data_IF_156817632285
#
_entry.id   IF_156817632285
#
_cell.length_a   1.000
_cell.length_b   1.000
_cell.length_c   1.000
_cell.angle_alpha   90.00
_cell.angle_beta   90.00
_cell.angle_gamma   90.00
#
_symmetry.space_group_name_H-M   'P 1'
#
loop_
_entity.id
_entity.type
_entity.pdbx_description
1 polymer ?
#
# COMPACT_ATOMS: atom_id res chain seq x y z
N UNK A 1 7.91 6.29 -13.48
CA UNK A 1 6.89 5.41 -13.83
C UNK A 1 5.68 6.35 -13.12
N UNK A 2 4.12 6.12 -13.46
CA UNK A 2 3.02 6.80 -13.15
C UNK A 2 2.51 5.51 -12.15
N UNK A 3 2.26 5.94 -10.83
CA UNK A 3 1.43 5.07 -10.01
C UNK A 3 -0.38 5.55 -10.52
N UNK A 4 -0.42 3.76 -10.59
CA UNK A 4 -2.05 3.39 -10.60
C UNK A 4 -2.69 4.05 -9.49
N UNK A 5 -4.55 4.53 -9.63
CA UNK A 5 -5.04 4.70 -8.47
C UNK A 5 -5.21 3.67 -7.67
N UNK A 6 -5.26 4.25 -6.00
CA UNK A 6 -5.48 3.09 -5.15
C UNK A 6 -6.73 2.44 -5.15
N UNK A 7 -6.57 1.03 -4.84
CA UNK A 7 -8.50 0.27 -5.10
C UNK A 7 -8.56 -0.22 -3.75
N UNK A 8 -9.59 0.06 -3.41
CA UNK A 8 -10.19 -1.11 -1.80
C UNK A 8 -10.43 -1.76 -2.40
N UNK A 9 -10.23 -3.12 -1.29
CA UNK A 9 -11.14 -4.21 -1.20
C UNK A 9 -12.33 -4.27 -1.35
N UNK A 10 -13.32 -5.17 -1.39
CA UNK A 10 -14.46 -5.25 -1.33
C UNK A 10 -15.20 -5.07 0.39
N UNK A 11 -14.61 -6.10 0.95
CA UNK A 11 -14.53 -6.33 2.36
C UNK A 11 -13.98 -4.48 3.13
N UNK A 12 -13.13 -3.90 2.40
CA UNK A 12 -12.84 -2.81 2.96
C UNK A 12 -13.99 -1.61 3.00
N UNK A 13 -14.46 -1.83 1.69
CA UNK A 13 -15.19 -0.83 1.33
C UNK A 13 -16.87 -1.53 2.43
N UNK A 14 -17.53 -2.05 2.41
CA UNK A 14 -18.27 -2.70 3.42
C UNK A 14 -17.85 -2.23 4.78
N UNK A 15 -16.61 -2.88 5.22
CA UNK A 15 -16.41 -2.46 7.00
C UNK A 15 -16.28 -1.28 7.18
N UNK A 16 -15.50 -0.06 6.28
CA UNK A 16 -16.17 1.25 6.56
C UNK A 16 -17.06 2.05 6.22
N UNK A 17 -17.90 1.51 5.72
CA UNK A 17 -19.11 1.74 5.80
C UNK A 17 -20.20 1.51 7.17
N UNK A 18 -19.68 -0.02 7.85
CA UNK A 18 -20.21 -0.04 8.93
C UNK A 18 -19.49 0.38 10.13
N UNK A 19 -18.52 1.14 9.70
CA UNK A 19 -18.12 2.08 11.26
C UNK A 19 -16.67 0.62 11.58
N UNK A 20 -16.61 -0.58 10.94
CA UNK A 20 -15.19 -1.25 11.38
C UNK A 20 -13.67 -1.22 10.59
N UNK A 21 -13.82 0.07 9.84
CA UNK A 21 -12.32 -0.16 9.86
C UNK A 21 -12.08 1.73 9.96
N UNK A 22 -10.87 2.37 10.42
CA UNK A 22 -11.30 3.42 11.30
C UNK A 22 -9.98 3.72 10.93
N UNK A 23 -9.52 4.61 9.81
CA UNK A 23 -8.36 4.71 9.19
C UNK A 23 -7.37 6.11 10.00
N UNK A 24 -7.72 6.76 10.93
CA UNK A 24 -7.54 7.81 11.76
C UNK A 24 -6.88 7.17 13.15
N UNK A 25 -7.28 5.62 13.91
CA UNK A 25 -6.78 5.25 14.98
C UNK A 25 -6.03 3.81 14.66
N UNK A 26 -6.81 2.92 13.85
CA UNK A 26 -5.92 1.82 13.19
C UNK A 26 -4.23 1.56 13.36
N UNK A 27 -3.91 0.67 13.50
CA UNK A 27 -2.29 0.53 13.03
C UNK A 27 -2.41 0.34 11.57
N UNK A 28 -1.39 1.12 10.93
CA UNK A 28 -1.70 0.07 9.47
C UNK A 28 -0.08 -0.26 8.87
N UNK A 29 -0.12 -0.65 8.00
CA UNK A 29 1.75 -1.06 7.22
C UNK A 29 1.28 -0.71 5.89
N UNK A 30 2.44 -0.64 5.43
CA UNK A 30 2.65 -0.25 3.28
C UNK A 30 3.46 -1.52 3.13
N UNK A 31 3.13 -2.77 2.63
CA UNK A 31 3.74 -3.59 1.77
C UNK A 31 4.34 -3.71 0.36
N UNK A 32 5.20 -4.04 0.16
CA UNK A 32 5.49 -4.70 -2.05
C UNK A 32 5.14 -6.11 -1.86
N UNK A 33 4.54 -6.23 -2.57
CA UNK A 33 4.33 -7.54 -3.16
C UNK A 33 4.60 -7.54 -4.70
N UNK A 34 5.14 -8.73 -5.69
CA UNK A 34 5.74 -9.08 -6.80
C UNK A 34 4.03 -9.20 -7.88
N UNK A 35 4.75 -9.01 -9.09
CA UNK A 35 3.76 -10.01 -10.02
C UNK A 35 2.89 -10.83 -10.15
N UNK A 36 3.64 -12.07 -9.06
CA UNK A 36 3.11 -13.07 -8.59
C UNK A 36 1.73 -13.22 -7.53
N UNK A 37 1.66 -12.14 -6.62
CA UNK A 37 0.91 -11.93 -5.93
C UNK A 37 -0.56 -12.17 -6.28
N UNK A 38 -1.21 -12.34 -5.17
CA UNK A 38 -3.32 -12.84 -5.72
C UNK A 38 -3.78 -11.69 -4.54
N UNK A 39 -3.28 -10.44 -4.62
CA UNK A 39 -3.55 -9.17 -4.67
C UNK A 39 -4.51 -8.82 -5.39
N UNK A 40 -5.67 -8.46 -4.97
CA UNK A 40 -6.79 -7.84 -5.73
C UNK A 40 -8.37 -7.96 -5.07
N UNK A 41 -9.45 -6.91 -5.96
CA UNK A 41 -10.88 -6.25 -4.82
C UNK A 41 -10.86 -7.75 -4.09
N UNK A 42 -10.61 -8.98 -4.44
CA UNK A 42 -11.56 -10.10 -3.47
C UNK A 42 -10.55 -10.36 -2.07
N UNK A 43 -9.22 -9.86 -2.12
CA UNK A 43 -8.38 -10.00 -1.07
C UNK A 43 -8.82 -9.32 0.21
N UNK A 44 -8.77 -10.19 1.45
CA UNK A 44 -9.25 -10.07 2.65
C UNK A 44 -8.43 -9.84 3.90
N UNK A 45 -8.00 -10.84 4.53
CA UNK A 45 -6.71 -10.54 5.45
C UNK A 45 -5.43 -10.43 4.72
N UNK A 46 -4.89 -9.57 5.35
CA UNK A 46 -3.28 -9.22 5.25
C UNK A 46 -2.32 -10.67 5.04
N UNK A 47 -2.46 -11.90 5.99
CA UNK A 47 -2.11 -13.05 6.05
C UNK A 47 -2.81 -13.78 5.05
N UNK A 48 -3.47 -13.95 4.25
CA UNK A 48 -4.16 -14.49 2.96
C UNK A 48 -3.12 -14.07 1.81
N UNK A 49 -2.27 -12.98 1.56
CA UNK A 49 -1.76 -12.10 0.61
C UNK A 49 -0.60 -12.87 0.14
N UNK A 50 -0.18 -13.07 -1.04
CA UNK A 50 0.62 -13.88 -1.72
C UNK A 50 1.79 -13.04 -2.24
N UNK A 51 3.19 -13.80 -2.36
CA UNK A 51 4.14 -12.94 -3.32
C UNK A 51 4.52 -11.70 -2.59
N UNK A 52 4.60 -11.61 -1.37
CA UNK A 52 5.49 -10.54 -0.70
C UNK A 52 6.93 -10.41 -1.04
N UNK A 53 7.54 -9.33 -1.59
CA UNK A 53 9.10 -8.85 -0.99
C UNK A 53 10.05 -9.60 -0.40
N UNK A 54 10.69 -10.57 -0.68
CA UNK A 54 10.95 -11.26 0.29
C UNK A 54 12.24 -10.21 1.14
N UNK A 55 12.13 -10.55 2.43
CA UNK A 55 13.49 -10.16 3.28
C UNK A 55 14.45 -10.09 2.92
N UNK A 56 15.19 -8.87 2.49
CA UNK A 56 16.70 -8.52 2.22
C UNK A 56 16.41 -7.48 0.92
N UNK A 57 17.79 -6.88 0.67
CA UNK A 57 18.22 -5.77 -0.46
C UNK A 57 17.55 -4.46 -0.35
N UNK A 58 17.33 -4.35 1.18
CA UNK A 58 17.00 -2.90 1.75
C UNK A 58 14.82 -2.82 2.25
N UNK A 59 14.74 -4.37 1.87
CA UNK A 59 13.43 -4.28 2.55
C UNK A 59 12.85 -5.25 3.42
N UNK A 60 12.12 -4.86 4.11
CA UNK A 60 11.55 -5.48 5.91
C UNK A 60 10.62 -6.02 5.63
N UNK A 61 10.56 -7.51 5.13
CA UNK A 61 8.77 -8.11 5.12
C UNK A 61 7.93 -7.79 6.51
N UNK A 62 7.07 -7.59 6.06
CA UNK A 62 5.86 -6.74 6.30
C UNK A 62 5.73 -5.17 6.47
N UNK A 63 6.77 -4.58 5.70
CA UNK A 63 6.59 -3.12 4.84
C UNK A 63 7.08 -2.37 6.07
N UNK A 64 6.74 -1.10 5.92
CA UNK A 64 6.95 0.07 6.53
C UNK A 64 5.79 0.18 7.58
N UNK A 65 6.09 0.52 8.67
CA UNK A 65 4.21 0.95 9.17
C UNK A 65 4.24 2.69 9.05
N UNK A 66 2.92 2.86 8.50
CA UNK A 66 2.58 4.18 8.39
C UNK A 66 1.17 4.85 9.01
N UNK A 67 0.95 5.78 8.82
CA UNK A 67 -0.26 6.66 9.69
C UNK A 67 -1.17 7.34 8.44
N UNK A 68 -2.38 7.31 8.65
CA UNK A 68 -3.59 8.00 7.90
C UNK A 68 -3.91 9.50 8.27
N UNK A 69 -3.94 10.41 7.59
CA UNK A 69 -4.19 11.75 8.36
C UNK A 69 -5.76 12.03 7.10
N UNK A 70 -6.95 11.86 8.06
CA UNK A 70 -7.93 12.64 7.66
C UNK A 70 -8.21 14.28 7.00
N UNK A 71 -8.82 14.70 5.85
CA UNK A 71 -8.63 16.13 5.60
C UNK A 71 -10.39 16.38 5.11
N UNK A 72 -10.54 17.43 5.46
CA UNK A 72 -11.82 18.16 4.53
C UNK A 72 -13.02 17.66 5.34
N UNK A 73 -14.20 18.32 4.70
CA UNK A 73 -15.58 18.41 4.85
C UNK A 73 -16.76 18.05 4.31
N UNK A 74 -16.65 18.24 2.84
CA UNK A 74 -17.37 18.05 1.46
C UNK A 74 -16.63 16.77 1.02
N UNK A 75 -15.61 16.94 0.30
CA UNK A 75 -14.64 15.77 -0.04
C UNK A 75 -13.45 15.30 0.77
N UNK A 76 -13.47 14.41 1.43
CA UNK A 76 -12.98 13.94 2.67
C UNK A 76 -12.17 13.13 2.02
N UNK A 77 -10.20 13.11 2.08
CA UNK A 77 -9.16 12.48 1.49
C UNK A 77 -8.55 11.58 2.99
N UNK A 78 -7.87 10.91 2.50
CA UNK A 78 -7.18 9.92 3.79
C UNK A 78 -6.08 10.00 2.49
N UNK A 79 -4.66 10.67 3.39
CA UNK A 79 -3.40 10.72 2.89
C UNK A 79 -2.43 10.07 3.97
N UNK A 80 -1.23 9.71 3.13
CA UNK A 80 -0.55 8.82 4.44
C UNK A 80 0.54 10.49 4.99
N UNK A 81 0.77 10.36 6.43
CA UNK A 81 0.97 11.24 6.90
C UNK A 81 2.83 11.12 6.69
N UNK A 82 3.62 10.90 6.22
CA UNK A 82 4.60 10.78 5.39
C UNK A 82 4.88 9.48 4.03
N UNK A 83 5.39 9.97 3.37
CA UNK A 83 5.82 8.78 2.15
C UNK A 83 6.89 8.11 2.65
N UNK A 84 6.20 6.42 2.21
CA UNK A 84 6.95 5.51 2.39
C UNK A 84 8.15 5.13 1.44
N UNK A 85 9.36 4.52 1.94
CA UNK A 85 10.28 5.29 1.24
C UNK A 85 11.11 3.72 1.86
N UNK A 86 11.84 2.68 0.75
CA UNK A 86 12.55 1.85 0.65
C UNK A 86 13.99 2.36 -0.20
N UNK A 87 15.14 2.25 0.65
CA UNK A 87 16.67 2.39 -0.24
C UNK A 87 16.64 1.10 -0.53
N UNK A 88 16.90 0.36 -1.87
CA UNK A 88 17.00 -0.61 -2.35
C UNK A 88 19.06 -0.95 -2.17
N UNK A 89 19.13 -2.16 -1.47
CA UNK A 89 20.67 -2.75 -1.34
C UNK A 89 20.54 -3.99 -2.04
N UNK A 90 22.05 -4.21 -2.35
CA UNK A 90 22.28 -5.87 -2.50
C UNK A 90 21.91 -5.95 -4.16
N UNK A 91 21.22 -6.75 -4.56
CA UNK A 91 20.31 -7.33 -5.77
C UNK A 91 18.85 -6.12 -6.43
N UNK A 92 18.93 -5.29 -5.42
CA UNK A 92 17.59 -4.68 -5.81
C UNK A 92 16.49 -5.22 -5.07
N UNK A 93 15.12 -4.35 -5.25
CA UNK A 93 13.88 -4.31 -5.02
C UNK A 93 13.01 -4.56 -6.34
N UNK A 94 11.85 -5.58 -6.52
CA UNK A 94 11.34 -5.84 -7.70
C UNK A 94 10.31 -5.63 -6.82
N UNK A 95 9.01 -5.13 -7.49
CA UNK A 95 7.28 -5.29 -7.13
C UNK A 95 6.18 -4.56 -8.09
N UNK A 96 5.39 -4.82 -7.76
CA UNK A 96 4.38 -4.72 -8.90
C UNK A 96 3.21 -4.04 -7.98
N UNK A 97 2.94 -4.07 -6.61
CA UNK A 97 1.69 -3.27 -6.19
C UNK A 97 2.18 -3.17 -5.05
N UNK A 98 1.92 -1.73 -4.20
CA UNK A 98 1.89 -1.70 -2.85
C UNK A 98 0.95 -1.52 -2.37
N UNK A 99 0.39 -2.43 -1.05
CA UNK A 99 -0.31 -2.99 -0.08
C UNK A 99 -0.56 -2.66 1.11
N UNK A 100 -1.86 -1.67 1.35
CA UNK A 100 -1.83 -0.79 3.05
C UNK A 100 -3.19 -1.91 3.14
N UNK A 101 -2.51 -1.84 4.68
CA UNK A 101 -3.26 -2.93 5.29
C UNK A 101 -3.29 -2.53 7.04
N UNK A 102 -4.18 -3.60 7.57
CA UNK A 102 -4.48 -3.36 8.61
C UNK A 102 -3.46 -4.36 9.75
N UNK A 103 -2.39 -4.18 11.28
CA UNK A 103 -1.66 -4.32 11.56
C UNK A 103 -2.69 -5.86 12.34
N UNK A 104 -2.28 -7.11 11.75
CA UNK A 104 -3.23 -8.66 12.44
C UNK A 104 -4.75 -8.59 11.72
N UNK A 105 -4.67 -7.83 10.69
CA UNK A 105 -6.10 -7.73 10.37
C UNK A 105 -6.28 -7.73 8.30
N UNK A 106 -6.99 -6.53 7.75
CA UNK A 106 -7.45 -6.80 6.60
C UNK A 106 -6.82 -5.65 5.77
N UNK A 107 -6.68 -5.93 4.25
CA UNK A 107 -6.17 -5.74 3.29
C UNK A 107 -6.98 -4.28 3.05
N UNK A 108 -6.62 -3.32 3.44
CA UNK A 108 -7.50 -1.78 3.26
C UNK A 108 -7.75 -1.70 1.54
N UNK A 109 -6.12 -1.80 0.77
CA UNK A 109 -6.38 -1.23 -0.58
C UNK A 109 -4.87 -1.89 -0.96
N UNK A 110 -4.76 -1.28 -2.00
CA UNK A 110 -3.40 -1.80 -3.15
C UNK A 110 -3.49 -0.63 -4.44
N UNK A 111 -2.35 -0.76 -4.87
CA UNK A 111 -2.17 0.41 -5.93
C UNK A 111 -0.75 -0.04 -6.68
N UNK A 112 -1.06 0.12 -8.21
CA UNK A 112 0.12 -0.37 -9.15
C UNK A 112 0.67 0.57 -8.98
N UNK A 113 2.22 -0.09 -8.81
CA UNK A 113 3.57 1.01 -8.99
C UNK A 113 3.75 1.59 -9.92
N UNK A 114 3.40 0.76 -11.42
CA UNK A 114 3.47 1.45 -12.85
C UNK A 114 2.76 0.96 -13.45
N UNK A 115 1.54 2.70 -13.95
CA UNK A 115 0.61 1.76 -15.26
C UNK A 115 1.09 1.07 -16.65
N UNK A 116 2.37 1.65 -16.98
CA UNK A 116 2.72 0.84 -17.95
C UNK A 116 3.02 -0.80 -17.30
N UNK A 117 2.54 -1.51 -17.80
CA UNK A 117 2.38 -3.28 -17.15
C UNK A 117 3.78 -3.66 -16.76
N UNK A 118 4.48 -3.32 -16.48
CA UNK A 118 6.10 -3.89 -15.88
C UNK A 118 6.29 -3.93 -14.74
N UNK A 119 7.15 -4.16 -14.01
CA UNK A 119 7.52 -5.10 -12.43
C UNK A 119 8.19 -3.27 -12.37
N UNK A 120 8.12 -2.99 -11.32
CA UNK A 120 9.04 -1.34 -11.10
C UNK A 120 10.29 -2.40 -10.05
N UNK A 121 11.14 -2.29 -10.59
CA UNK A 121 13.06 -2.78 -10.29
C UNK A 121 13.74 -1.20 -10.20
N UNK A 122 13.92 -1.52 -8.87
CA UNK A 122 14.86 -0.66 -8.03
C UNK A 122 16.46 -1.01 -7.49
N UNK A 123 17.32 -0.83 -8.56
CA UNK A 123 18.40 -1.19 -8.30
C UNK A 123 19.21 -0.60 -7.41
N UNK A 124 20.28 -1.25 -6.42
CA UNK A 124 21.01 -0.35 -5.04
C UNK A 124 21.45 0.54 -5.19
N UNK A 125 21.01 1.59 -4.37
CA UNK A 125 21.22 3.04 -4.26
C UNK A 125 20.48 3.67 -4.23
N UNK A 126 19.31 3.13 -4.82
CA UNK A 126 18.54 3.57 -5.40
C UNK A 126 17.18 4.03 -4.31
N UNK A 127 16.08 4.84 -4.42
CA UNK A 127 15.09 4.90 -3.75
C UNK A 127 13.90 4.58 -4.71
N UNK A 128 13.24 3.59 -3.64
CA UNK A 128 11.50 3.55 -3.61
C UNK A 128 10.57 4.23 -3.25
N UNK A 129 9.78 5.27 -3.65
CA UNK A 129 9.16 6.21 -3.03
C UNK A 129 7.96 6.25 -3.24
N UNK A 130 6.93 5.80 -2.15
CA UNK A 130 5.34 5.91 -2.63
C UNK A 130 4.89 7.29 -2.57
N UNK A 131 4.39 8.16 -3.36
CA UNK A 131 3.84 9.52 -2.94
C UNK A 131 2.64 8.87 -2.34
N UNK A 132 2.28 9.51 -1.51
CA UNK A 132 0.74 9.28 -0.82
C UNK A 132 0.78 10.74 0.23
N UNK A 133 1.63 11.80 0.34
CA UNK A 133 1.05 12.83 0.91
C UNK A 133 0.32 13.53 0.27
N UNK A 134 0.86 13.54 -0.90
CA UNK A 134 -0.17 14.57 -2.10
C UNK A 134 -1.02 13.63 -2.75
N UNK A 135 -1.45 12.74 -2.63
CA UNK A 135 -2.28 11.68 -3.38
C UNK A 135 -2.66 10.67 -2.80
N UNK A 136 -4.20 10.79 -2.25
CA UNK A 136 -4.85 10.56 -1.14
C UNK A 136 -5.00 8.82 -1.85
N UNK A 137 -4.87 8.26 -0.46
CA UNK A 137 -5.18 6.92 -0.57
C UNK A 137 -6.71 6.27 -0.94
N UNK A 138 -7.82 7.59 -0.28
CA UNK A 138 -8.86 7.34 -0.34
C UNK A 138 -9.32 8.84 -0.37
N UNK A 139 -10.45 9.05 -1.62
CA UNK A 139 -10.90 10.35 -1.47
C UNK A 139 -12.64 9.65 -1.38
N UNK A 140 -13.39 10.57 -0.50
CA UNK A 140 -14.95 10.27 -0.73
C UNK A 140 -15.30 11.51 -0.92
N UNK A 141 -16.14 11.97 -1.86
CA UNK A 141 -16.46 12.95 -2.18
C UNK A 141 -18.29 12.78 -2.71
#
# INVERSE_FOLDING_TARGET
MTAGTWQFTNTTRIKLLNGQFNLATDSFKLALVTSASNIGAASTTWAGVTGEVANGSGYTTGGIAVTANLAGTTSVTAKLAANAVWTAAGSGITARWAVLYEVGGDVVGYVLLDNTPADVVVTAGNTLTLNSTTTPVLTLA
#
